data_IF_766722534243
#
_entry.id   IF_766722534243
#
_cell.length_a   1.000
_cell.length_b   1.000
_cell.length_c   1.000
_cell.angle_alpha   90.00
_cell.angle_beta   90.00
_cell.angle_gamma   90.00
#
_symmetry.space_group_name_H-M   'P 1'
#
loop_
_entity.id
_entity.type
_entity.pdbx_description
1 polymer ?
#
# COMPACT_ATOMS: atom_id res chain seq x y z
N UNK A 1 10.83 68.05 16.29
CA UNK A 1 10.26 67.10 15.95
C UNK A 1 10.55 66.53 14.62
N UNK A 2 11.24 65.72 14.51
CA UNK A 2 11.89 64.52 13.26
C UNK A 2 12.53 63.14 14.03
N UNK A 3 11.80 62.52 14.80
CA UNK A 3 12.29 60.99 15.50
C UNK A 3 11.50 59.86 15.61
N UNK A 4 10.10 59.85 14.82
CA UNK A 4 9.29 59.22 15.45
C UNK A 4 8.32 58.67 13.81
N UNK A 5 9.28 57.94 13.20
CA UNK A 5 8.62 56.93 11.92
C UNK A 5 9.71 55.80 11.54
N UNK A 6 10.50 55.25 12.47
CA UNK A 6 11.44 54.34 12.06
C UNK A 6 11.54 53.36 12.89
N UNK A 7 9.72 52.79 13.41
CA UNK A 7 9.53 51.75 14.30
C UNK A 7 8.03 50.73 13.92
N UNK A 8 8.24 50.77 12.34
CA UNK A 8 7.22 50.17 12.17
C UNK A 8 6.93 48.76 10.97
N UNK A 9 8.63 48.82 10.95
CA UNK A 9 9.04 47.68 9.45
C UNK A 9 9.79 46.51 10.08
N UNK A 10 9.72 46.01 11.31
CA UNK A 10 10.19 44.52 11.56
C UNK A 10 9.25 43.43 12.58
N UNK A 11 8.16 43.67 12.12
CA UNK A 11 7.24 42.43 12.70
C UNK A 11 7.08 41.35 11.45
N UNK A 12 8.75 40.90 11.34
CA UNK A 12 8.54 39.46 10.66
C UNK A 12 7.80 38.89 10.75
N UNK A 13 6.29 38.64 10.95
CA UNK A 13 6.05 37.44 11.65
C UNK A 13 6.50 36.38 10.91
N UNK A 14 7.27 35.24 11.78
CA UNK A 14 7.93 34.19 11.70
C UNK A 14 6.46 32.83 11.02
N UNK A 15 6.03 33.97 10.08
CA UNK A 15 4.65 32.46 9.46
C UNK A 15 5.34 30.95 9.11
N UNK A 16 5.30 30.17 10.32
CA UNK A 16 5.10 28.43 10.18
C UNK A 16 4.75 28.47 8.82
N UNK A 17 5.89 28.04 7.92
CA UNK A 17 5.44 27.53 6.60
C UNK A 17 5.17 25.88 6.60
N UNK A 18 3.69 26.34 6.22
CA UNK A 18 2.92 24.95 6.25
C UNK A 18 3.34 24.34 4.79
N UNK A 19 3.41 22.94 4.65
CA UNK A 19 3.66 22.06 3.76
C UNK A 19 2.46 20.45 3.72
N UNK A 20 1.66 20.53 2.48
CA UNK A 20 0.45 19.94 2.58
C UNK A 20 0.87 18.76 2.39
N UNK A 21 0.68 17.25 2.61
CA UNK A 21 1.34 16.04 2.49
C UNK A 21 -0.08 15.18 2.20
N UNK A 22 -0.56 14.81 1.21
CA UNK A 22 -1.96 14.12 0.81
C UNK A 22 -1.64 12.19 0.48
N UNK A 23 -1.78 11.53 0.99
CA UNK A 23 -1.38 9.76 1.01
C UNK A 23 -3.17 9.46 0.34
N UNK A 24 -3.46 9.20 -1.02
CA UNK A 24 -4.45 8.36 -1.54
C UNK A 24 -4.17 6.76 -1.42
N UNK A 25 -4.77 5.80 -0.35
CA UNK A 25 -4.01 4.31 -0.74
C UNK A 25 -5.68 3.69 -1.24
N UNK A 26 -5.37 2.87 -2.40
CA UNK A 26 -6.69 2.40 -2.56
C UNK A 26 -6.49 0.78 -2.48
N UNK A 27 -7.30 0.52 -1.70
CA UNK A 27 -6.65 -1.22 -0.99
C UNK A 27 -7.47 -2.15 -2.38
N UNK A 28 -7.03 -3.36 -2.48
CA UNK A 28 -7.74 -4.35 -3.32
C UNK A 28 -8.22 -5.44 -2.77
N UNK A 29 -8.78 -6.18 -2.94
CA UNK A 29 -9.10 -7.97 -2.29
C UNK A 29 -8.38 -8.46 -2.10
N UNK A 30 -6.68 -8.31 -2.19
CA UNK A 30 -5.91 -9.03 -1.56
C UNK A 30 -5.14 -8.60 -0.48
N UNK A 31 -6.03 -7.25 0.05
CA UNK A 31 -4.53 -6.70 0.77
C UNK A 31 -3.65 -5.64 0.12
N UNK A 32 -3.51 -5.61 -1.25
CA UNK A 32 -2.46 -4.82 -1.36
C UNK A 32 -3.24 -3.64 -1.73
N UNK A 33 -2.47 -2.76 -1.71
CA UNK A 33 -2.88 -1.00 -2.21
C UNK A 33 -1.96 -0.68 -3.50
N UNK A 34 -2.49 0.18 -3.53
CA UNK A 34 -1.75 1.75 -4.97
C UNK A 34 -2.21 3.30 -3.68
N UNK A 35 -0.62 3.05 -3.73
CA UNK A 35 -0.50 4.36 -2.63
C UNK A 35 -0.28 5.57 -3.58
N UNK A 36 -0.86 6.51 -3.88
CA UNK A 36 -0.59 8.06 -4.21
C UNK A 36 -0.28 8.88 -3.11
N UNK A 37 1.36 8.85 -3.34
CA UNK A 37 1.94 10.52 -2.50
C UNK A 37 1.77 12.07 -2.96
N UNK A 38 1.00 13.01 -3.12
CA UNK A 38 0.79 14.20 -2.83
C UNK A 38 1.40 15.45 -2.31
N UNK A 39 2.49 15.84 -2.71
CA UNK A 39 3.12 17.03 -1.62
C UNK A 39 2.79 18.51 -2.38
N UNK A 40 2.61 19.79 -1.94
CA UNK A 40 2.40 20.40 -1.84
C UNK A 40 3.00 21.30 -1.08
N UNK A 41 4.06 21.92 -1.89
CA UNK A 41 4.64 22.77 -0.72
C UNK A 41 4.44 24.43 -1.09
N UNK A 42 5.07 25.49 -0.22
CA UNK A 42 6.19 26.87 -0.09
C UNK A 42 6.82 27.10 -1.00
N UNK A 43 7.10 28.36 -1.75
CA UNK A 43 7.99 28.56 -2.63
C UNK A 43 9.20 28.20 -2.23
N UNK A 44 9.81 28.50 -0.71
CA UNK A 44 11.01 27.87 -0.39
C UNK A 44 10.76 26.74 -0.31
N UNK A 45 10.31 25.78 0.55
CA UNK A 45 10.64 24.57 0.43
C UNK A 45 10.51 24.04 -1.33
N UNK A 46 9.22 24.09 -1.79
CA UNK A 46 9.49 23.76 -3.38
C UNK A 46 11.06 23.91 -3.62
N UNK A 47 11.56 25.06 -3.82
CA UNK A 47 12.99 25.13 -4.03
C UNK A 47 14.15 23.88 -3.39
N UNK A 48 14.19 23.75 -2.05
CA UNK A 48 14.49 22.87 -1.52
C UNK A 48 14.07 21.41 -2.18
N UNK A 49 13.07 21.22 -2.45
CA UNK A 49 12.87 19.73 -2.58
C UNK A 49 13.17 19.61 -3.88
N UNK A 50 12.89 20.36 -4.84
CA UNK A 50 13.41 20.20 -6.86
C UNK A 50 14.79 20.07 -6.14
N UNK A 51 15.75 21.03 -5.57
CA UNK A 51 17.50 20.52 -4.97
C UNK A 51 17.47 19.37 -4.79
N UNK A 52 16.66 18.72 -3.60
CA UNK A 52 17.12 17.75 -3.25
C UNK A 52 16.66 16.23 -4.28
N UNK A 53 15.51 16.79 -4.86
CA UNK A 53 14.74 15.06 -5.80
C UNK A 53 14.64 15.65 -7.09
N UNK A 54 14.75 16.89 -7.88
CA UNK A 54 14.10 17.37 -8.93
C UNK A 54 15.16 16.82 -10.29
N UNK A 55 16.33 16.56 -9.69
CA UNK A 55 17.53 16.25 -10.50
C UNK A 55 17.59 14.73 -10.51
N UNK A 56 17.11 13.85 -9.87
CA UNK A 56 17.69 12.76 -9.12
C UNK A 56 16.16 12.00 -8.93
N UNK A 57 15.03 11.55 -9.22
CA UNK A 57 13.75 10.99 -8.88
C UNK A 57 13.76 9.45 -8.15
N UNK A 58 15.30 8.77 -8.53
CA UNK A 58 15.43 7.36 -7.97
C UNK A 58 16.38 7.38 -6.11
N UNK A 59 16.62 8.51 -6.26
CA UNK A 59 16.45 9.18 -4.62
C UNK A 59 15.74 8.78 -3.92
N UNK A 60 14.62 9.71 -4.20
CA UNK A 60 12.85 9.80 -3.77
C UNK A 60 12.31 8.36 -3.28
N UNK A 61 12.82 7.45 -4.60
CA UNK A 61 12.06 6.09 -4.42
C UNK A 61 13.44 5.11 -3.56
N UNK A 62 14.23 5.44 -3.66
CA UNK A 62 15.61 4.89 -2.61
C UNK A 62 14.63 4.93 -0.84
N UNK A 63 14.66 6.49 -0.42
CA UNK A 63 14.42 6.59 0.50
C UNK A 63 12.72 6.01 0.92
N UNK A 64 11.90 6.05 0.00
CA UNK A 64 10.77 5.44 0.14
C UNK A 64 10.53 4.22 0.37
N UNK A 65 11.93 3.16 -0.42
CA UNK A 65 11.74 1.84 -0.06
C UNK A 65 12.47 1.62 1.25
N UNK A 66 13.69 2.43 1.87
CA UNK A 66 14.42 2.51 3.38
C UNK A 66 13.24 2.72 4.54
N UNK A 67 12.34 3.72 3.78
CA UNK A 67 11.01 4.25 5.07
C UNK A 67 10.17 2.97 5.27
N UNK A 68 10.20 2.33 4.11
CA UNK A 68 8.64 0.73 3.87
C UNK A 68 9.42 -0.64 3.69
N UNK A 69 10.68 -0.74 4.50
CA UNK A 69 11.13 -2.09 4.65
C UNK A 69 10.27 -3.29 4.45
N UNK A 70 9.40 -3.68 5.45
CA UNK A 70 8.43 -4.45 5.32
C UNK A 70 7.56 -4.69 4.38
N UNK A 71 7.89 -4.15 3.34
CA UNK A 71 6.82 -4.16 1.85
C UNK A 71 7.32 -4.42 0.61
N UNK A 72 6.70 -4.98 0.12
CA UNK A 72 7.43 -5.13 -1.55
C UNK A 72 6.90 -4.00 -2.49
N UNK A 73 7.17 -3.14 -2.68
CA UNK A 73 7.29 -1.72 -3.46
C UNK A 73 7.24 -2.02 -4.64
N UNK A 74 6.64 -1.50 -5.95
CA UNK A 74 6.40 -2.15 -7.34
C UNK A 74 5.88 -0.48 -8.10
N UNK A 75 5.77 -0.68 -9.63
CA UNK A 75 5.45 -0.01 -10.38
C UNK A 75 5.05 1.90 -10.10
N UNK A 76 6.70 1.87 -9.36
CA UNK A 76 6.79 3.65 -8.77
C UNK A 76 6.59 4.78 -10.52
N UNK A 77 6.06 5.61 -9.98
CA UNK A 77 5.91 6.52 -10.94
C UNK A 77 6.10 7.88 -9.89
N UNK A 78 6.15 8.96 -10.80
CA UNK A 78 6.29 9.99 -10.58
C UNK A 78 6.55 11.66 -11.28
N UNK A 79 5.69 12.68 -10.59
CA UNK A 79 5.12 13.53 -11.43
C UNK A 79 6.05 14.74 -10.77
N UNK A 80 6.27 15.71 -11.48
CA UNK A 80 6.18 16.85 -11.01
C UNK A 80 5.83 18.24 -11.45
N UNK A 81 4.90 18.80 -10.89
CA UNK A 81 4.66 20.10 -11.56
C UNK A 81 4.78 21.68 -10.96
N UNK A 82 5.61 22.39 -11.64
CA UNK A 82 6.47 23.56 -11.09
C UNK A 82 5.78 24.97 -10.77
N UNK A 83 4.71 25.16 -11.66
CA UNK A 83 3.99 25.91 -11.63
C UNK A 83 2.97 25.93 -10.36
N UNK A 84 2.35 24.62 -9.71
CA UNK A 84 1.74 24.48 -8.64
C UNK A 84 2.40 24.15 -7.33
N UNK A 85 3.74 23.76 -7.48
CA UNK A 85 4.86 23.38 -6.67
C UNK A 85 4.27 22.24 -5.97
N UNK A 86 4.02 21.22 -6.50
CA UNK A 86 3.74 19.75 -6.44
C UNK A 86 4.22 18.52 -7.03
N UNK A 87 4.51 17.57 -6.20
CA UNK A 87 5.03 16.74 -6.22
C UNK A 87 4.10 15.43 -6.16
N UNK A 88 4.00 14.54 -7.31
CA UNK A 88 3.20 13.10 -7.13
C UNK A 88 3.70 11.98 -7.58
N UNK A 89 3.75 11.04 -6.25
CA UNK A 89 4.37 9.57 -6.02
C UNK A 89 3.72 8.88 -6.12
N UNK A 90 3.35 8.09 -7.01
CA UNK A 90 2.84 6.55 -6.96
C UNK A 90 3.25 5.13 -6.63
N UNK A 91 2.89 4.44 -6.16
CA UNK A 91 3.87 3.13 -6.09
C UNK A 91 2.33 2.25 -5.76
N UNK A 92 2.80 0.70 -6.11
CA UNK A 92 1.93 -0.76 -5.31
C UNK A 92 2.80 -1.01 -4.27
N UNK A 93 2.55 -1.30 -3.17
CA UNK A 93 2.70 -1.82 -1.97
C UNK A 93 1.86 -3.38 -1.36
N UNK A 94 2.24 -4.34 -1.48
CA UNK A 94 2.02 -5.33 -1.01
C UNK A 94 1.50 -5.57 -0.14
N UNK A 95 0.54 -6.58 0.27
CA UNK A 95 0.21 -6.59 2.04
C UNK A 95 -0.23 -5.75 3.01
N UNK A 96 -0.25 -4.32 2.62
CA UNK A 96 -0.58 -3.03 3.68
C UNK A 96 -1.59 -3.57 4.93
N UNK A 97 -2.89 -4.02 4.21
CA UNK A 97 -3.50 -5.16 4.68
C UNK A 97 -3.32 -6.16 5.13
N UNK A 98 -3.67 -6.82 6.18
CA UNK A 98 -3.12 -8.06 6.89
C UNK A 98 -4.54 -8.64 7.19
N UNK A 99 -4.68 -10.28 6.80
CA UNK A 99 -5.05 -11.22 7.30
C UNK A 99 -4.98 -11.83 8.48
N UNK A 100 -6.36 -11.34 9.13
CA UNK A 100 -6.43 -12.46 10.58
C UNK A 100 -7.62 -13.44 10.87
N UNK A 101 -7.62 -14.23 9.64
CA UNK A 101 -8.81 -14.99 9.43
C UNK A 101 -10.18 -14.83 9.64
N UNK A 102 -10.32 -15.64 9.05
CA UNK A 102 -12.27 -15.56 9.09
C UNK A 102 -12.73 -14.66 8.19
N UNK A 103 -12.24 -13.97 7.56
CA UNK A 103 -13.03 -13.42 6.65
C UNK A 103 -12.48 -11.70 7.05
N UNK A 104 -11.38 -12.02 8.51
CA UNK A 104 -11.30 -10.27 9.10
C UNK A 104 -9.81 -9.89 8.32
N UNK A 105 -9.97 -8.86 7.75
CA UNK A 105 -8.93 -7.89 7.45
C UNK A 105 -8.50 -7.00 8.30
N UNK A 106 -7.13 -6.58 8.88
CA UNK A 106 -6.85 -5.09 9.99
C UNK A 106 -5.85 -4.35 8.87
N UNK A 107 -6.02 -2.90 8.47
CA UNK A 107 -5.19 -1.94 8.54
C UNK A 107 -4.66 -1.27 9.71
N UNK A 108 -3.24 -0.94 9.93
CA UNK A 108 -2.47 -0.48 10.58
C UNK A 108 -2.26 0.51 10.84
N UNK A 109 -3.07 1.62 11.20
CA UNK A 109 -2.31 3.27 11.55
C UNK A 109 -2.10 3.82 12.84
N UNK A 110 -0.69 4.94 12.58
CA UNK A 110 0.04 5.22 13.65
C UNK A 110 -1.44 5.79 14.65
N UNK A 111 -0.62 6.32 15.97
CA UNK A 111 -1.92 6.10 17.45
C UNK A 111 -1.77 7.98 17.35
N UNK A 112 -0.91 8.90 16.32
CA UNK A 112 -0.93 10.11 16.66
C UNK A 112 -2.19 10.37 15.53
N UNK A 113 -2.61 9.73 14.34
CA UNK A 113 -3.47 10.41 13.45
C UNK A 113 -4.86 10.03 14.15
N UNK A 114 -5.93 11.20 13.45
CA UNK A 114 -6.91 11.09 14.37
C UNK A 114 -8.46 10.57 13.13
N UNK A 115 -8.83 9.50 13.00
CA UNK A 115 -9.32 8.84 12.29
C UNK A 115 -10.76 9.78 12.29
N UNK A 116 -11.34 9.90 11.17
CA UNK A 116 -13.04 10.06 10.69
C UNK A 116 -13.08 9.18 9.52
N UNK A 117 -14.51 8.76 9.62
CA UNK A 117 -15.20 7.57 8.75
C UNK A 117 -15.94 8.66 7.56
N UNK A 118 -15.64 8.33 6.64
CA UNK A 118 -16.16 9.18 5.24
C UNK A 118 -17.51 8.35 4.76
N UNK A 119 -17.29 6.82 4.41
CA UNK A 119 -18.08 6.04 3.82
C UNK A 119 -18.22 4.85 5.01
N UNK A 120 -19.08 3.46 4.23
CA UNK A 120 -18.54 2.69 5.25
C UNK A 120 -17.40 1.89 4.57
N UNK A 121 -16.72 2.46 3.22
CA UNK A 121 -15.63 1.91 2.66
C UNK A 121 -14.21 3.32 2.53
N UNK A 122 -14.53 3.63 2.58
CA UNK A 122 -13.81 5.01 2.93
C UNK A 122 -13.28 5.56 4.59
N UNK A 123 -12.21 6.06 4.39
CA UNK A 123 -11.93 6.63 5.81
C UNK A 123 -10.85 7.74 5.95
N UNK A 124 -10.71 8.75 6.54
CA UNK A 124 -9.55 9.88 6.25
C UNK A 124 -9.05 9.69 7.98
N UNK A 125 -7.82 9.89 7.73
CA UNK A 125 -6.79 10.41 9.02
C UNK A 125 -5.90 11.26 8.60
N UNK A 126 -6.39 12.43 10.04
CA UNK A 126 -5.47 13.57 9.63
C UNK A 126 -4.33 13.80 10.97
N UNK A 127 -3.28 14.46 10.63
CA UNK A 127 -2.21 14.59 11.55
C UNK A 127 -1.99 16.18 11.30
N UNK A 128 -0.85 17.07 12.36
CA UNK A 128 -0.42 18.05 11.71
C UNK A 128 1.00 17.72 12.90
N UNK A 129 2.19 17.28 12.20
CA UNK A 129 2.81 17.86 12.92
C UNK A 129 3.98 18.69 12.98
N UNK A 130 4.70 19.46 14.00
CA UNK A 130 6.01 20.32 13.68
C UNK A 130 7.21 19.83 13.61
N UNK A 131 8.08 20.14 12.12
CA UNK A 131 8.79 20.01 11.93
C UNK A 131 10.56 20.96 12.36
N UNK A 132 10.51 21.47 13.56
CA UNK A 132 11.20 22.57 13.35
C UNK A 132 10.51 23.64 13.10
N UNK A 133 10.61 24.79 12.29
CA UNK A 133 9.62 25.60 11.73
C UNK A 133 8.79 25.45 10.77
N UNK A 134 8.71 24.27 10.55
CA UNK A 134 7.95 23.67 9.21
C UNK A 134 6.50 23.37 9.49
N UNK A 135 5.45 23.42 9.61
CA UNK A 135 4.23 22.43 9.75
C UNK A 135 3.83 21.65 8.79
N UNK A 136 3.81 20.32 9.25
CA UNK A 136 3.61 19.05 8.37
C UNK A 136 2.40 18.74 8.25
N UNK A 137 1.12 19.33 7.35
CA UNK A 137 0.21 18.80 7.44
C UNK A 137 -0.33 17.47 7.10
N UNK A 138 -1.09 16.03 7.05
CA UNK A 138 -1.04 14.76 6.64
C UNK A 138 -2.17 14.63 6.37
N UNK A 139 -2.69 14.36 5.49
CA UNK A 139 -4.16 14.05 4.95
C UNK A 139 -4.16 12.53 4.29
N UNK A 140 -4.30 11.15 4.85
CA UNK A 140 -4.35 10.11 4.29
C UNK A 140 -6.24 9.59 3.74
N UNK A 141 -6.16 9.29 2.81
CA UNK A 141 -7.72 8.84 2.32
C UNK A 141 -7.56 7.54 2.48
N UNK A 142 -7.82 6.50 2.49
CA UNK A 142 -7.71 5.43 2.74
C UNK A 142 -9.17 4.64 1.99
N UNK A 143 -9.12 4.24 0.87
CA UNK A 143 -10.32 3.71 0.48
C UNK A 143 -10.19 1.77 0.29
N UNK A 144 -10.83 1.16 1.57
CA UNK A 144 -11.53 -0.25 1.18
C UNK A 144 -11.74 -0.65 0.51
N UNK A 145 -11.63 -2.13 0.02
CA UNK A 145 -12.49 -2.85 -1.36
C UNK A 145 -14.09 -2.82 -1.21
N UNK A 146 -14.79 -2.72 -2.27
CA UNK A 146 -16.07 -2.33 -2.36
C UNK A 146 -16.69 -3.31 -1.88
N UNK A 147 -16.49 -4.63 -1.45
CA UNK A 147 -17.05 -5.52 -0.96
C UNK A 147 -16.97 -5.78 0.71
N UNK A 148 -15.92 -4.71 1.06
CA UNK A 148 -15.88 -4.99 2.19
C UNK A 148 -17.00 -4.65 3.30
N UNK A 149 -17.09 -4.90 4.53
CA UNK A 149 -18.19 -5.01 5.73
C UNK A 149 -17.95 -4.31 6.76
N UNK A 150 -18.78 -4.15 7.96
CA UNK A 150 -18.59 -3.81 9.04
C UNK A 150 -17.20 -3.15 9.34
N UNK A 151 -16.38 -2.63 8.62
CA UNK A 151 -15.32 -1.58 8.73
C UNK A 151 -15.69 -0.69 10.08
N UNK A 152 -14.53 -0.86 11.04
CA UNK A 152 -14.89 -0.09 12.45
C UNK A 152 -13.22 -0.46 13.00
N UNK A 153 -12.80 1.05 14.10
CA UNK A 153 -11.74 1.11 14.67
C UNK A 153 -11.65 0.40 15.82
N UNK A 154 -10.24 -0.45 16.24
CA UNK A 154 -10.18 -1.54 17.37
C UNK A 154 -9.08 -1.24 17.63
N UNK A 155 -8.74 -1.87 18.50
CA UNK A 155 -7.27 -2.18 19.15
C UNK A 155 -6.54 -3.61 18.40
N UNK A 156 -5.81 -4.20 18.31
CA UNK A 156 -4.86 -5.16 18.36
C UNK A 156 -4.48 -5.68 19.73
N UNK A 157 -4.15 -7.19 19.96
CA UNK A 157 -3.14 -7.87 20.79
C UNK A 157 -2.11 -6.95 21.30
N UNK A 158 -1.60 -6.12 20.71
CA UNK A 158 -0.19 -5.64 20.59
C UNK A 158 -0.33 -3.92 21.40
N UNK A 159 -1.55 -3.85 21.60
CA UNK A 159 -2.03 -2.60 21.61
C UNK A 159 -2.00 -1.33 20.69
N UNK A 160 -1.85 -1.71 19.34
CA UNK A 160 -2.16 -1.16 17.96
C UNK A 160 -3.01 -0.85 17.14
N UNK A 161 -3.45 0.48 17.25
CA UNK A 161 -4.85 0.87 16.62
C UNK A 161 -4.61 0.47 15.24
N UNK A 162 -5.91 0.02 14.69
CA UNK A 162 -6.39 -0.93 13.55
C UNK A 162 -7.60 -0.48 13.35
N UNK A 163 -7.78 -0.16 11.48
CA UNK A 163 -8.96 -0.39 11.20
C UNK A 163 -9.36 -1.69 11.18
N UNK A 164 -10.22 -2.56 11.43
CA UNK A 164 -10.83 -3.88 11.36
C UNK A 164 -11.75 -3.56 9.70
N UNK A 165 -11.99 -4.51 8.77
CA UNK A 165 -13.23 -5.09 8.20
C UNK A 165 -13.23 -6.34 7.67
N UNK A 166 -14.60 -6.84 7.42
CA UNK A 166 -14.81 -7.84 6.80
C UNK A 166 -14.88 -8.08 5.29
N UNK A 167 -14.12 -9.22 4.64
CA UNK A 167 -13.73 -9.14 3.51
C UNK A 167 -13.97 -10.83 3.02
N UNK A 168 -15.00 -11.61 2.54
CA UNK A 168 -15.28 -12.68 2.28
C UNK A 168 -14.20 -13.23 1.47
N UNK A 169 -13.29 -14.28 1.78
CA UNK A 169 -12.18 -14.89 0.70
C UNK A 169 -13.12 -14.96 -0.41
N UNK A 170 -12.67 -14.54 -1.93
CA UNK A 170 -13.22 -15.01 -2.75
C UNK A 170 -12.72 -16.66 -3.19
N UNK A 171 -13.30 -17.58 -3.55
CA UNK A 171 -12.88 -18.91 -3.63
C UNK A 171 -11.42 -19.54 -4.83
N UNK A 172 -11.14 -18.40 -5.60
CA UNK A 172 -10.03 -18.10 -6.30
C UNK A 172 -9.16 -17.51 -5.35
N UNK A 173 -8.96 -17.46 -4.68
CA UNK A 173 -7.88 -16.60 -3.56
C UNK A 173 -7.15 -17.73 -3.08
N UNK A 174 -7.48 -19.10 -2.85
CA UNK A 174 -7.86 -20.20 -2.03
C UNK A 174 -6.92 -21.39 -3.40
N UNK A 175 -7.15 -21.07 -4.22
CA UNK A 175 -6.65 -22.30 -5.18
C UNK A 175 -5.89 -21.62 -6.64
N UNK A 176 -4.67 -21.77 -6.32
CA UNK A 176 -3.81 -21.63 -7.49
C UNK A 176 -3.55 -22.38 -8.47
N UNK A 177 -3.75 -21.80 -9.82
CA UNK A 177 -3.01 -22.63 -11.37
C UNK A 177 -2.91 -24.24 -10.89
N UNK A 178 -1.93 -23.75 -9.86
CA UNK A 178 -0.84 -24.65 -9.49
C UNK A 178 -1.58 -25.69 -9.08
N UNK A 179 -2.73 -25.70 -8.18
CA UNK A 179 -3.04 -26.48 -7.74
C UNK A 179 -4.01 -27.81 -8.50
N UNK A 180 -4.49 -26.62 -9.51
CA UNK A 180 -5.47 -27.58 -10.30
C UNK A 180 -4.45 -28.38 -11.79
N UNK A 181 -3.40 -27.78 -12.17
CA UNK A 181 -1.95 -28.73 -12.54
C UNK A 181 -1.77 -29.60 -11.96
N UNK A 182 -1.43 -29.70 -10.77
CA UNK A 182 -1.36 -30.95 -9.55
C UNK A 182 -1.96 -32.01 -9.91
N UNK A 183 -3.39 -31.72 -9.55
CA UNK A 183 -4.29 -32.69 -9.86
C UNK A 183 -4.11 -32.96 -10.90
N UNK A 184 -4.25 -32.38 -12.38
CA UNK A 184 -4.74 -33.21 -13.38
C UNK A 184 -3.19 -34.22 -13.60
N UNK A 185 -1.94 -33.28 -13.09
CA UNK A 185 -0.64 -34.43 -13.52
C UNK A 185 -1.20 -35.99 -12.68
N UNK A 186 -1.24 -36.10 -11.40
CA UNK A 186 -1.94 -36.95 -10.58
C UNK A 186 -2.93 -37.59 -11.18
N UNK A 187 -3.58 -37.52 -12.40
CA UNK A 187 -4.81 -37.78 -12.72
C UNK A 187 -4.16 -38.76 -13.76
N UNK A 188 -3.21 -38.13 -14.87
CA UNK A 188 -3.10 -38.65 -15.66
C UNK A 188 -1.24 -39.81 -15.62
N UNK A 189 -1.03 -39.75 -14.52
CA UNK A 189 -0.60 -41.09 -13.92
C UNK A 189 -1.20 -42.08 -13.57
N UNK A 190 -2.28 -41.91 -12.77
CA UNK A 190 -2.58 -42.92 -12.38
C UNK A 190 -3.76 -43.74 -13.62
N UNK A 191 -3.89 -43.24 -14.56
CA UNK A 191 -4.69 -43.33 -16.04
C UNK A 191 -3.37 -44.39 -16.22
N UNK A 192 -1.92 -43.20 -16.43
CA UNK A 192 -1.05 -44.29 -17.09
C UNK A 192 -0.61 -45.93 -16.00
N UNK A 193 -0.57 -45.41 -15.13
CA UNK A 193 -0.60 -46.66 -14.23
C UNK A 193 -1.60 -47.91 -14.81
N UNK A 194 -2.80 -47.78 -14.98
CA UNK A 194 -3.78 -48.43 -15.22
C UNK A 194 -3.53 -49.60 -16.17
N UNK A 195 -3.27 -48.62 -17.32
CA UNK A 195 -2.95 -48.90 -18.55
C UNK A 195 -1.84 -49.73 -18.40
N UNK A 196 -0.41 -49.82 -17.95
CA UNK A 196 0.52 -50.45 -17.78
C UNK A 196 0.00 -51.79 -16.90
N UNK A 197 -0.40 -51.73 -15.96
CA UNK A 197 -0.79 -53.15 -15.50
C UNK A 197 -1.81 -54.01 -16.30
N UNK A 198 -2.65 -53.36 -17.47
CA UNK A 198 -3.54 -54.19 -18.35
C UNK A 198 -2.33 -54.60 -19.39
N UNK A 199 -1.72 -54.15 -19.66
CA UNK A 199 -0.50 -54.26 -20.50
C UNK A 199 0.47 -55.55 -19.88
N UNK A 200 0.75 -55.54 -19.09
CA UNK A 200 1.77 -57.01 -18.35
C UNK A 200 0.93 -57.77 -18.21
N UNK A 201 -0.17 -58.03 -18.34
CA UNK A 201 -0.87 -59.79 -18.07
C UNK A 201 -0.98 -60.28 -19.88
N UNK A 202 -0.21 -59.78 -20.61
CA UNK A 202 -0.43 -60.58 -21.69
C UNK A 202 0.52 -61.91 -21.71
N UNK A 203 -0.14 -63.62 -21.31
CA UNK A 203 0.74 -64.18 -20.82
C UNK A 203 1.67 -64.74 -22.14
N UNK A 204 3.46 -64.75 -22.39
CA UNK A 204 4.22 -65.28 -23.50
C UNK A 204 3.67 -66.68 -23.44
N UNK A 205 3.30 -67.04 -24.87
CA UNK A 205 2.90 -68.21 -25.38
C UNK A 205 4.46 -68.85 -25.28
N UNK A 206 4.46 -69.70 -24.89
CA UNK A 206 5.73 -70.83 -24.52
C UNK A 206 5.65 -71.55 -25.99
N UNK A 207 6.40 -71.15 -27.16
CA UNK A 207 6.85 -71.74 -28.10
C UNK A 207 7.43 -72.91 -27.81
N UNK A 208 6.99 -74.28 -27.76
CA UNK A 208 7.65 -75.47 -27.73
C UNK A 208 8.45 -75.78 -28.82
N UNK A 209 9.29 -75.65 -29.33
CA UNK A 209 10.20 -76.44 -30.14
C UNK A 209 10.48 -77.39 -29.82
N UNK A 210 10.44 -78.99 -30.72
CA UNK A 210 10.59 -80.08 -30.72
C UNK A 210 11.90 -80.01 -31.56
#
# INVERSE_FOLDING_TARGET
MKKIFVLILLTLSLFAEKIIIQLDVNVNECGDAKITWTQKATAFQWKMLVQKYGNNPALLKREIIASLPGYELTNFSFKRNDIERTMIFSFDAKGVVKYKGNGIWHFKYEKKFTPRKISPTEWFFTDTENEGNILAEYDISLKLPQRAKKAHLTTNEFDEKVLEYFLKPTIFQRISIVTYIGIGLIFIALVLALIALFYKEKPQKIENQK
#
